data_IF_491439884885
#
_entry.id   IF_491439884885
#
_cell.length_a   1.000
_cell.length_b   1.000
_cell.length_c   1.000
_cell.angle_alpha   90.00
_cell.angle_beta   90.00
_cell.angle_gamma   90.00
#
_symmetry.space_group_name_H-M   'P 1'
#
loop_
_entity.id
_entity.type
_entity.pdbx_description
1 polymer ?
#
# COMPACT_ATOMS: atom_id res chain seq x y z
N UNK A 1 4.13 44.18 36.91
CA UNK A 1 4.59 42.60 36.90
C UNK A 1 3.31 41.55 36.13
N UNK A 2 2.01 41.73 37.16
CA UNK A 2 1.16 41.01 37.16
C UNK A 2 0.42 40.95 35.72
N UNK A 3 0.07 42.21 34.79
CA UNK A 3 -0.33 42.10 33.54
C UNK A 3 0.13 41.14 32.38
N UNK A 4 1.51 41.32 32.71
CA UNK A 4 2.72 40.41 31.60
C UNK A 4 2.32 38.52 32.09
N UNK A 5 1.90 38.50 33.04
CA UNK A 5 1.85 37.14 33.72
C UNK A 5 0.29 36.30 32.99
N UNK A 6 -0.81 37.34 32.99
CA UNK A 6 -1.87 37.25 32.76
C UNK A 6 -2.09 37.23 30.89
N UNK A 7 -1.17 38.02 30.28
CA UNK A 7 -1.03 37.47 28.63
C UNK A 7 -0.87 36.62 28.22
N UNK A 8 0.56 36.09 28.79
CA UNK A 8 1.29 35.20 28.80
C UNK A 8 0.41 33.64 29.06
N UNK A 9 -0.40 33.80 29.53
CA UNK A 9 -1.60 32.34 30.01
C UNK A 9 -2.99 32.34 28.97
N UNK A 10 -3.23 33.57 29.05
CA UNK A 10 -4.25 33.94 27.26
C UNK A 10 -3.41 33.19 26.52
N UNK A 11 -2.42 33.42 26.01
CA UNK A 11 -1.19 33.02 24.57
C UNK A 11 -1.12 31.41 24.73
N UNK A 12 -0.53 30.75 26.03
CA UNK A 12 -0.95 29.50 26.24
C UNK A 12 -2.16 28.77 26.43
N UNK A 13 -3.05 29.50 26.65
CA UNK A 13 -4.55 28.81 26.53
C UNK A 13 -4.98 29.16 25.07
N UNK A 14 -4.43 30.11 24.48
CA UNK A 14 -5.23 30.22 22.58
C UNK A 14 -3.93 29.23 22.12
N UNK A 15 -2.97 28.68 22.29
CA UNK A 15 -2.22 28.25 21.40
C UNK A 15 -2.95 26.49 21.98
N UNK A 16 -3.60 26.12 23.34
CA UNK A 16 -3.51 24.79 23.77
C UNK A 16 -5.27 24.34 22.72
N UNK A 17 -5.99 25.54 22.39
CA UNK A 17 -6.77 25.39 22.18
C UNK A 17 -6.62 25.61 20.43
N UNK A 18 -5.72 25.80 19.92
CA UNK A 18 -5.17 25.62 18.73
C UNK A 18 -4.74 24.50 18.24
N UNK A 19 -4.11 23.75 19.18
CA UNK A 19 -3.71 22.10 19.05
C UNK A 19 -4.85 21.05 19.24
N UNK A 20 -6.12 21.43 19.51
CA UNK A 20 -7.09 20.48 19.71
C UNK A 20 -7.78 19.84 18.57
N UNK A 21 -7.80 20.63 17.27
CA UNK A 21 -8.07 19.98 15.66
C UNK A 21 -7.34 19.23 15.01
N UNK A 22 -5.83 19.96 15.95
CA UNK A 22 -4.41 18.99 14.98
C UNK A 22 -4.57 17.37 15.98
N UNK A 23 -4.86 17.37 17.00
CA UNK A 23 -4.86 16.29 17.90
C UNK A 23 -6.03 15.07 17.46
N UNK A 24 -7.19 15.72 16.68
CA UNK A 24 -8.63 15.35 17.02
C UNK A 24 -8.02 14.23 14.98
N UNK A 25 -7.46 15.06 14.35
CA UNK A 25 -7.32 15.18 12.87
C UNK A 25 -5.88 13.42 12.93
N UNK A 26 -5.28 14.10 13.92
CA UNK A 26 -4.14 12.71 14.03
C UNK A 26 -5.20 11.59 14.42
N UNK A 27 -5.93 11.46 15.81
CA UNK A 27 -6.63 10.62 16.17
C UNK A 27 -7.65 10.04 14.97
N UNK A 28 -8.20 10.51 14.55
CA UNK A 28 -8.85 10.20 12.92
C UNK A 28 -7.94 9.80 11.57
N UNK A 29 -7.07 10.10 11.55
CA UNK A 29 -6.16 9.37 11.07
C UNK A 29 -5.56 8.31 11.29
N UNK A 30 -5.08 8.21 12.70
CA UNK A 30 -4.89 6.62 12.85
C UNK A 30 -5.83 5.64 13.12
N UNK A 31 -7.42 6.02 13.49
CA UNK A 31 -8.42 5.38 13.22
C UNK A 31 -8.56 4.82 11.67
N UNK A 32 -8.08 5.54 10.64
CA UNK A 32 -8.61 5.71 9.12
C UNK A 32 -7.66 4.24 9.03
N UNK A 33 -6.30 4.20 9.51
CA UNK A 33 -5.09 3.71 9.34
C UNK A 33 -5.20 1.83 9.49
N UNK A 34 -5.57 1.55 11.05
CA UNK A 34 -6.54 0.75 11.20
C UNK A 34 -7.78 0.00 10.69
N UNK A 35 -8.73 0.74 10.40
CA UNK A 35 -9.81 0.01 9.17
C UNK A 35 -8.80 -0.18 8.05
N UNK A 36 -8.18 0.37 7.09
CA UNK A 36 -7.96 -0.36 6.15
C UNK A 36 -6.55 -1.09 5.94
N UNK A 37 -5.70 -1.13 6.96
CA UNK A 37 -4.88 -2.27 7.00
C UNK A 37 -5.85 -3.25 7.59
N UNK A 38 -6.79 -3.43 8.37
CA UNK A 38 -7.69 -4.56 8.48
C UNK A 38 -8.45 -5.54 7.25
N UNK A 39 -8.97 -4.08 6.61
CA UNK A 39 -9.34 -4.58 4.96
C UNK A 39 -8.32 -5.11 4.13
N UNK A 40 -7.39 -4.12 3.77
CA UNK A 40 -6.74 -4.41 2.75
C UNK A 40 -5.88 -5.19 2.94
N UNK A 41 -5.35 -5.41 4.36
CA UNK A 41 -4.16 -5.96 4.58
C UNK A 41 -4.08 -7.68 4.57
N UNK A 42 -5.11 -8.13 4.44
CA UNK A 42 -5.45 -9.76 4.61
C UNK A 42 -5.48 -10.32 2.47
N UNK A 43 -6.18 -8.80 2.11
CA UNK A 43 -6.16 -9.36 0.25
C UNK A 43 -4.65 -8.95 -0.64
N UNK A 44 -3.83 -7.74 0.14
CA UNK A 44 -2.51 -7.81 -0.79
C UNK A 44 -1.88 -9.08 0.25
N UNK A 45 -1.69 -9.62 1.36
CA UNK A 45 -1.08 -10.71 1.38
C UNK A 45 -1.37 -12.52 0.32
N UNK A 46 -2.82 -12.68 0.61
CA UNK A 46 -2.97 -13.23 -0.50
C UNK A 46 -2.74 -13.28 -2.25
N UNK A 47 -2.61 -11.83 -2.46
CA UNK A 47 -2.46 -11.44 -3.95
C UNK A 47 -1.08 -11.91 -4.08
N UNK A 48 -0.30 -11.17 -2.96
CA UNK A 48 1.32 -11.10 -3.05
C UNK A 48 1.53 -12.96 -2.68
N UNK A 49 0.95 -13.88 -2.35
CA UNK A 49 1.21 -14.99 -2.04
C UNK A 49 0.82 -16.11 -3.63
N UNK A 50 -0.35 -15.77 -4.11
CA UNK A 50 -0.84 -16.33 -5.36
C UNK A 50 0.55 -15.97 -6.83
N UNK A 51 1.08 -14.29 -6.80
CA UNK A 51 2.14 -13.69 -7.04
C UNK A 51 3.54 -14.63 -7.29
N UNK A 52 3.56 -14.91 -5.85
CA UNK A 52 4.92 -15.79 -6.05
C UNK A 52 4.82 -16.98 -5.76
N UNK A 53 3.64 -17.85 -5.75
CA UNK A 53 3.56 -19.43 -6.19
C UNK A 53 3.15 -19.19 -7.76
N UNK A 54 2.61 -18.26 -8.49
CA UNK A 54 2.61 -18.31 -9.87
C UNK A 54 4.81 -18.19 -10.90
N UNK A 55 5.06 -17.26 -9.81
CA UNK A 55 6.53 -17.73 -10.27
C UNK A 55 7.10 -19.17 -9.92
N UNK A 56 7.21 -19.18 -8.78
CA UNK A 56 7.84 -20.30 -8.39
C UNK A 56 7.24 -21.70 -9.24
N UNK A 57 6.41 -21.58 -9.53
CA UNK A 57 5.90 -22.54 -10.97
C UNK A 57 6.40 -22.37 -12.06
N UNK A 58 7.08 -21.06 -12.78
CA UNK A 58 7.35 -20.50 -13.92
C UNK A 58 8.74 -20.86 -13.94
N UNK A 59 9.72 -20.74 -12.34
CA UNK A 59 11.42 -21.33 -12.37
C UNK A 59 11.44 -22.90 -12.27
N UNK A 60 9.95 -23.21 -12.12
CA UNK A 60 10.17 -24.75 -11.84
C UNK A 60 10.04 -25.65 -13.52
N UNK A 61 8.90 -24.88 -14.05
CA UNK A 61 8.83 -25.54 -15.49
C UNK A 61 10.10 -25.07 -16.19
N UNK A 62 10.50 -23.90 -16.03
CA UNK A 62 11.69 -23.22 -16.78
C UNK A 62 13.20 -24.02 -16.60
N UNK A 63 13.43 -24.21 -15.12
CA UNK A 63 14.16 -25.63 -15.24
C UNK A 63 14.13 -27.02 -15.27
N UNK A 64 12.98 -27.83 -15.20
CA UNK A 64 12.86 -28.42 -15.43
C UNK A 64 13.21 -28.81 -16.93
N UNK A 65 12.53 -27.80 -17.61
CA UNK A 65 12.58 -27.60 -19.31
C UNK A 65 13.86 -27.73 -19.85
N UNK A 66 14.86 -26.69 -19.15
CA UNK A 66 15.98 -26.41 -19.41
C UNK A 66 16.55 -27.63 -19.64
N UNK A 67 17.18 -28.51 -17.91
CA UNK A 67 17.66 -29.25 -18.21
C UNK A 67 17.43 -30.48 -19.30
N UNK A 68 15.88 -30.57 -19.92
CA UNK A 68 15.86 -31.37 -20.86
C UNK A 68 16.00 -30.83 -22.11
N UNK A 69 16.76 -29.90 -22.51
CA UNK A 69 16.79 -28.70 -23.82
C UNK A 69 18.20 -29.23 -24.12
N UNK A 70 19.16 -30.04 -23.44
CA UNK A 70 20.38 -30.69 -23.51
C UNK A 70 20.14 -31.96 -24.89
N UNK A 71 18.60 -32.06 -25.18
CA UNK A 71 18.48 -33.37 -26.07
C UNK A 71 17.80 -32.36 -27.54
N UNK A 72 17.27 -31.44 -27.33
CA UNK A 72 16.51 -30.90 -28.34
C UNK A 72 17.20 -29.90 -29.46
N UNK A 73 16.29 -30.13 -30.42
CA UNK A 73 16.85 -29.08 -31.47
C UNK A 73 16.65 -27.56 -31.56
N UNK A 74 18.02 -27.27 -32.33
CA UNK A 74 18.32 -25.88 -32.36
C UNK A 74 17.15 -25.14 -32.06
N UNK A 75 15.79 -25.51 -33.33
CA UNK A 75 14.84 -24.44 -33.50
C UNK A 75 13.66 -24.66 -32.36
N UNK A 76 13.59 -25.29 -31.71
CA UNK A 76 12.50 -25.58 -30.77
C UNK A 76 12.83 -25.02 -29.52
N UNK A 77 14.44 -25.40 -29.39
CA UNK A 77 15.19 -24.34 -28.01
C UNK A 77 14.79 -22.85 -28.21
N UNK A 78 14.52 -22.28 -29.50
CA UNK A 78 14.73 -21.24 -30.07
C UNK A 78 12.63 -20.39 -29.62
N UNK A 79 12.31 -20.92 -30.01
CA UNK A 79 10.81 -21.07 -30.39
C UNK A 79 10.41 -21.24 -29.12
N UNK A 80 10.80 -21.68 -27.98
CA UNK A 80 10.79 -22.08 -26.20
C UNK A 80 11.46 -20.99 -25.34
N UNK A 81 12.24 -20.30 -25.86
CA UNK A 81 12.97 -19.45 -24.99
C UNK A 81 12.32 -17.78 -25.90
N UNK A 82 11.75 -17.72 -26.70
CA UNK A 82 10.79 -17.08 -27.10
C UNK A 82 8.96 -16.98 -26.20
N UNK A 83 9.53 -18.19 -26.49
CA UNK A 83 7.89 -18.25 -24.98
C UNK A 83 8.11 -17.92 -23.61
N UNK A 84 8.89 -18.36 -23.34
CA UNK A 84 9.52 -18.22 -21.76
C UNK A 84 9.40 -16.77 -21.74
N UNK A 85 10.43 -16.15 -22.56
CA UNK A 85 10.63 -14.51 -22.43
C UNK A 85 9.28 -14.06 -22.41
N UNK A 86 8.00 -14.13 -23.11
CA UNK A 86 7.05 -13.43 -23.11
C UNK A 86 6.59 -13.68 -21.84
N UNK A 87 6.32 -14.86 -21.19
CA UNK A 87 5.79 -15.15 -20.21
C UNK A 87 5.92 -14.26 -18.57
N UNK A 88 7.89 -14.05 -18.63
CA UNK A 88 8.34 -13.56 -17.94
C UNK A 88 8.14 -12.26 -17.98
N UNK A 89 7.99 -11.78 -19.34
CA UNK A 89 7.48 -10.18 -19.63
C UNK A 89 6.16 -10.16 -18.92
N UNK A 90 4.60 -10.98 -19.19
CA UNK A 90 3.71 -10.35 -18.27
C UNK A 90 3.82 -10.83 -16.69
N UNK A 91 4.46 -11.53 -16.23
CA UNK A 91 4.61 -11.73 -15.02
C UNK A 91 5.74 -10.91 -14.53
N UNK A 92 6.48 -9.61 -14.78
CA UNK A 92 6.77 -8.92 -14.46
C UNK A 92 8.45 -9.41 -14.03
N UNK A 93 9.42 -8.25 -14.66
CA UNK A 93 10.72 -8.66 -13.85
C UNK A 93 11.35 -7.98 -12.42
N UNK A 94 10.54 -7.47 -11.85
CA UNK A 94 11.47 -7.43 -10.22
C UNK A 94 10.99 -8.07 -9.37
N UNK A 95 11.81 -8.36 -8.41
CA UNK A 95 11.41 -9.46 -7.42
C UNK A 95 10.32 -9.51 -6.85
N UNK A 96 9.57 -9.94 -6.22
CA UNK A 96 8.09 -10.50 -5.53
C UNK A 96 8.60 -10.23 -3.93
N UNK A 97 8.87 -9.34 -3.52
CA UNK A 97 9.16 -9.03 -2.35
C UNK A 97 7.87 -9.36 -1.13
N UNK A 98 8.02 -10.31 -0.69
CA UNK A 98 6.63 -10.44 0.08
C UNK A 98 6.81 -9.43 1.38
N UNK A 99 8.03 -9.02 1.77
CA UNK A 99 8.21 -8.10 3.12
C UNK A 99 7.79 -6.94 2.60
N UNK A 100 7.58 -6.09 1.29
CA UNK A 100 7.34 -5.08 1.32
C UNK A 100 5.42 -4.95 1.37
N UNK A 101 4.64 -5.21 2.00
CA UNK A 101 3.31 -5.12 1.96
C UNK A 101 2.99 -3.95 2.73
N UNK A 102 2.68 -2.58 1.60
CA UNK A 102 2.09 -1.42 1.82
C UNK A 102 0.69 -1.50 2.89
N UNK A 103 -0.41 -2.18 3.25
CA UNK A 103 -1.51 -2.22 3.91
C UNK A 103 -1.08 -2.96 4.91
N UNK A 104 -0.38 -4.18 5.16
CA UNK A 104 -0.12 -5.24 6.29
C UNK A 104 0.72 -3.81 7.35
N UNK A 105 1.37 -2.93 6.58
CA UNK A 105 2.17 -2.16 7.82
C UNK A 105 1.89 -0.92 8.32
N UNK A 106 1.85 -0.65 9.40
CA UNK A 106 1.50 0.46 10.00
C UNK A 106 1.34 1.65 8.95
N UNK A 107 2.61 2.27 8.61
CA UNK A 107 3.03 3.26 8.25
C UNK A 107 2.62 3.44 7.03
N UNK A 108 2.62 2.35 5.45
CA UNK A 108 1.87 2.54 4.49
C UNK A 108 0.56 3.07 5.19
N UNK A 109 -0.54 2.13 5.50
CA UNK A 109 -1.78 2.28 5.68
C UNK A 109 -2.21 3.99 6.30
N UNK A 110 -0.94 4.30 7.06
CA UNK A 110 -0.96 5.73 7.53
C UNK A 110 -0.44 6.94 6.42
N UNK A 111 0.29 6.37 5.83
CA UNK A 111 0.64 7.17 4.80
C UNK A 111 -0.88 7.20 3.58
N UNK A 112 -1.42 6.17 3.42
CA UNK A 112 -2.64 6.08 2.55
C UNK A 112 -3.89 7.34 3.04
N UNK A 113 -4.10 6.75 4.83
CA UNK A 113 -5.01 7.73 5.22
C UNK A 113 -5.09 9.31 5.70
N UNK A 114 -3.10 9.70 5.01
CA UNK A 114 -2.98 11.08 5.35
C UNK A 114 -3.07 11.57 4.07
N UNK A 115 -2.70 11.10 2.97
CA UNK A 115 -2.77 11.65 1.89
C UNK A 115 -4.48 11.63 0.93
N UNK A 116 -5.02 10.70 1.71
CA UNK A 116 -6.32 10.75 1.56
C UNK A 116 -7.17 12.17 2.04
N UNK A 117 -6.82 12.23 3.41
CA UNK A 117 -7.49 13.03 4.45
C UNK A 117 -6.76 14.39 3.75
N UNK A 118 -5.47 14.91 3.60
CA UNK A 118 -4.84 16.14 2.58
C UNK A 118 -5.62 15.77 1.63
N UNK A 119 -5.89 15.04 0.35
CA UNK A 119 -6.48 15.03 -0.50
C UNK A 119 -5.59 15.36 -1.56
N UNK A 120 -4.64 14.58 -1.45
CA UNK A 120 -3.09 14.59 -2.40
C UNK A 120 -3.25 13.49 -3.03
N UNK A 121 -3.69 12.73 -2.60
CA UNK A 121 -3.77 11.42 -3.35
C UNK A 121 -3.19 11.10 -4.64
N UNK A 122 -1.72 10.54 -4.33
CA UNK A 122 -0.81 10.70 -5.36
C UNK A 122 -1.40 8.75 -6.15
N UNK A 123 -2.36 7.82 -5.61
CA UNK A 123 -3.07 6.87 -6.62
C UNK A 123 -1.58 5.96 -6.29
N UNK A 124 -0.58 5.69 -5.91
CA UNK A 124 0.68 4.84 -5.62
C UNK A 124 0.46 3.45 -5.09
N UNK A 125 -0.55 3.83 -4.04
CA UNK A 125 -1.34 2.89 -3.42
C UNK A 125 -3.58 2.98 -3.38
N UNK A 126 -3.90 2.04 -3.24
CA UNK A 126 -5.18 2.18 -3.67
C UNK A 126 -6.10 0.85 -3.18
N UNK A 127 -7.17 0.75 -2.49
CA UNK A 127 -7.61 -0.33 -2.23
C UNK A 127 -8.52 -0.89 -3.43
N UNK A 128 -8.06 -2.26 -3.08
CA UNK A 128 -8.56 -3.25 -4.35
C UNK A 128 -9.40 -3.84 -3.77
N UNK A 129 -9.90 -4.00 -2.83
CA UNK A 129 -11.01 -4.79 -2.25
C UNK A 129 -12.27 -3.63 -2.16
N UNK A 130 -13.77 -3.73 -2.64
CA UNK A 130 -15.04 -3.52 -2.99
C UNK A 130 -15.28 -2.59 -1.55
N UNK A 131 -15.19 -3.37 -0.14
CA UNK A 131 -15.17 -2.77 0.99
C UNK A 131 -14.25 -1.50 1.24
N UNK A 132 -12.60 -1.71 0.96
CA UNK A 132 -11.96 -0.39 0.99
C UNK A 132 -12.29 0.33 0.37
N UNK A 133 -12.75 1.03 -0.95
CA UNK A 133 -12.73 1.69 -2.06
C UNK A 133 -14.07 2.31 -1.45
N UNK A 134 -15.57 1.83 -0.94
CA UNK A 134 -16.57 2.65 -0.08
C UNK A 134 -16.31 3.03 0.79
N UNK A 135 -14.99 2.69 1.67
CA UNK A 135 -14.71 3.35 2.57
C UNK A 135 -13.51 4.71 2.90
N UNK A 136 -13.02 4.22 1.84
CA UNK A 136 -12.31 5.13 1.09
C UNK A 136 -13.08 6.70 0.60
N UNK A 137 -13.95 6.47 0.17
CA UNK A 137 -15.21 7.72 -0.24
C UNK A 137 -15.80 8.18 1.10
N UNK A 138 -16.05 7.25 2.34
CA UNK A 138 -16.70 7.70 2.84
C UNK A 138 -16.11 8.62 4.36
N UNK A 139 -14.92 8.35 4.15
CA UNK A 139 -13.27 8.26 4.98
C UNK A 139 -12.69 10.28 4.40
N UNK A 140 -12.59 10.09 3.10
CA UNK A 140 -12.74 11.30 2.03
C UNK A 140 -13.55 12.08 2.58
N UNK A 141 -15.02 12.01 2.27
CA UNK A 141 -15.88 12.89 2.25
C UNK A 141 -16.34 13.34 4.01
N UNK A 142 -15.41 12.50 4.91
CA UNK A 142 -15.66 13.54 6.40
C UNK A 142 -14.45 13.94 6.70
N UNK A 143 -13.05 13.24 5.97
CA UNK A 143 -12.02 14.40 6.01
C UNK A 143 -12.26 15.70 5.64
N UNK A 144 -13.02 16.12 4.20
CA UNK A 144 -12.97 17.34 3.69
C UNK A 144 -13.66 18.51 4.38
N UNK A 145 -15.28 17.59 5.21
CA UNK A 145 -15.55 18.56 6.06
C UNK A 145 -15.07 19.24 7.43
N UNK A 146 -14.01 18.34 7.60
CA UNK A 146 -13.23 18.93 9.04
C UNK A 146 -12.00 19.54 8.87
N UNK A 147 -12.07 19.93 7.64
CA UNK A 147 -10.87 20.82 6.77
C UNK A 147 -11.13 22.12 6.71
#
# INVERSE_FOLDING_TARGET
MFAGKVTILNDVKKSFKALVPIIVLLIYTVIGTVIFMAIEGPNEKYEKEQLKQQREKLLEDTAYRLNTIKTMTPLQAYNHTISSLVRYRHVGVGEVRLNETRWSEFWGSLYFSMTVYTTIGYGNMVPMTTTGRVLTIIYGFIASQSL
#
